data_IF_119252569382
#
_entry.id   IF_119252569382
#
_cell.length_a   1.000
_cell.length_b   1.000
_cell.length_c   1.000
_cell.angle_alpha   90.00
_cell.angle_beta   90.00
_cell.angle_gamma   90.00
#
_symmetry.space_group_name_H-M   'P 1'
#
loop_
_entity.id
_entity.type
_entity.pdbx_description
1 polymer ?
#
# COMPACT_ATOMS: atom_id res chain seq x y z
N UNK A 1 -19.51 33.15 -20.21
CA UNK A 1 -18.43 32.43 -20.69
C UNK A 1 -17.96 31.21 -21.14
N UNK A 2 -17.94 30.70 -22.35
CA UNK A 2 -17.64 29.62 -22.92
C UNK A 2 -16.66 29.07 -22.10
N UNK A 3 -16.91 27.05 -21.61
CA UNK A 3 -16.41 26.55 -20.81
C UNK A 3 -14.91 26.27 -21.92
N UNK A 4 -13.97 26.32 -21.32
CA UNK A 4 -12.72 25.44 -22.79
C UNK A 4 -12.28 24.54 -22.20
N UNK A 5 -13.21 23.01 -22.61
CA UNK A 5 -13.00 22.20 -22.15
C UNK A 5 -11.49 21.42 -22.28
N UNK A 6 -10.60 22.15 -23.26
CA UNK A 6 -9.21 21.44 -23.30
C UNK A 6 -8.60 21.99 -22.34
N UNK A 7 -8.81 23.29 -21.76
CA UNK A 7 -7.82 23.60 -20.43
C UNK A 7 -8.61 23.14 -19.42
N UNK A 8 -9.54 22.70 -19.17
CA UNK A 8 -10.49 21.38 -17.85
C UNK A 8 -9.74 20.31 -17.91
N UNK A 9 -9.45 19.70 -19.24
CA UNK A 9 -9.09 18.43 -19.32
C UNK A 9 -7.56 18.42 -18.67
N UNK A 10 -6.94 19.71 -18.94
CA UNK A 10 -5.54 19.66 -19.02
C UNK A 10 -5.18 20.08 -17.09
N UNK A 11 -6.35 20.52 -16.84
CA UNK A 11 -6.52 20.61 -15.12
C UNK A 11 -6.71 19.73 -14.42
N UNK A 12 -7.38 18.92 -14.71
CA UNK A 12 -8.29 17.61 -14.68
C UNK A 12 -7.11 16.57 -14.27
N UNK A 13 -6.34 16.47 -15.35
CA UNK A 13 -4.91 15.53 -15.20
C UNK A 13 -3.87 16.61 -14.70
N UNK A 14 -3.73 17.00 -13.67
CA UNK A 14 -2.61 17.36 -12.91
C UNK A 14 -3.24 16.95 -11.25
N UNK A 15 -4.46 16.23 -11.32
CA UNK A 15 -4.42 15.88 -10.00
C UNK A 15 -4.25 14.22 -9.67
N UNK A 16 -2.90 13.64 -10.65
CA UNK A 16 -2.41 12.63 -11.07
C UNK A 16 -1.01 13.15 -9.95
N UNK A 17 -0.42 11.89 -9.09
CA UNK A 17 0.87 12.26 -8.90
C UNK A 17 2.32 12.50 -9.97
N UNK A 18 2.91 13.32 -9.73
CA UNK A 18 3.98 13.44 -10.83
C UNK A 18 3.89 13.98 -11.68
N UNK A 19 2.18 14.59 -12.57
CA UNK A 19 1.81 15.24 -13.79
C UNK A 19 1.70 16.49 -13.39
N UNK A 20 2.83 17.07 -13.85
CA UNK A 20 2.41 18.75 -13.98
C UNK A 20 1.95 19.36 -14.90
N UNK A 21 1.69 20.80 -15.44
CA UNK A 21 1.02 21.43 -16.35
C UNK A 21 1.48 20.59 -17.75
N UNK A 22 2.82 20.51 -17.90
CA UNK A 22 3.13 20.07 -19.52
C UNK A 22 3.03 19.36 -20.06
N UNK A 23 3.01 18.06 -18.50
CA UNK A 23 2.69 16.67 -18.91
C UNK A 23 1.26 16.29 -19.17
N UNK A 24 0.43 16.92 -18.32
CA UNK A 24 -1.28 17.14 -18.45
C UNK A 24 -1.57 17.46 -19.49
N UNK A 25 -0.48 18.48 -19.77
CA UNK A 25 -1.25 18.99 -21.52
C UNK A 25 -0.85 18.05 -22.77
N UNK A 26 0.60 17.76 -23.11
CA UNK A 26 1.19 16.63 -23.82
C UNK A 26 0.12 15.42 -23.64
N UNK A 27 -1.11 15.02 -22.78
CA UNK A 27 -1.31 13.45 -22.17
C UNK A 27 -3.00 14.07 -23.06
N UNK A 28 -3.72 14.99 -22.66
CA UNK A 28 -4.64 15.99 -23.43
C UNK A 28 -5.03 15.76 -24.66
N UNK A 29 -3.42 16.25 -25.53
CA UNK A 29 -3.62 16.66 -26.78
C UNK A 29 -3.45 14.98 -27.42
N UNK A 30 -2.86 14.21 -27.33
CA UNK A 30 -2.27 13.07 -27.35
C UNK A 30 -3.89 11.81 -27.55
N UNK A 31 -4.72 12.04 -26.33
CA UNK A 31 -6.04 11.67 -25.98
C UNK A 31 -6.91 11.59 -27.41
N UNK A 32 -6.64 13.54 -27.43
CA UNK A 32 -8.05 13.80 -28.18
C UNK A 32 -7.32 13.86 -29.69
N UNK A 33 -6.41 13.67 -29.95
CA UNK A 33 -5.84 14.04 -31.36
C UNK A 33 -5.44 12.68 -31.99
N UNK A 34 -4.41 12.08 -30.87
CA UNK A 34 -3.83 10.72 -31.32
C UNK A 34 -4.80 9.14 -30.92
N UNK A 35 -5.50 9.53 -30.17
CA UNK A 35 -5.98 8.05 -29.46
C UNK A 35 -7.61 8.14 -29.03
N UNK A 36 -8.34 8.92 -29.26
CA UNK A 36 -9.78 9.27 -29.22
C UNK A 36 -10.23 7.51 -28.64
N UNK A 37 -9.82 6.85 -29.04
CA UNK A 37 -10.54 5.55 -28.17
C UNK A 37 -10.24 4.93 -27.19
N UNK A 38 -8.75 5.31 -26.95
CA UNK A 38 -8.51 4.73 -25.82
C UNK A 38 -8.75 5.79 -24.79
N UNK A 39 -8.68 6.99 -24.93
CA UNK A 39 -9.65 8.14 -24.17
C UNK A 39 -10.65 7.72 -23.61
N UNK A 40 -11.74 7.39 -24.64
CA UNK A 40 -13.34 6.90 -24.25
C UNK A 40 -12.78 5.06 -22.96
N UNK A 41 -12.04 4.79 -23.42
CA UNK A 41 -11.85 3.06 -22.24
C UNK A 41 -11.79 3.83 -21.45
N UNK A 42 -10.37 4.69 -21.37
CA UNK A 42 -9.72 5.51 -19.99
C UNK A 42 -10.92 5.49 -19.15
N UNK A 43 -11.82 6.45 -19.53
CA UNK A 43 -12.79 7.18 -19.25
C UNK A 43 -14.11 6.50 -18.76
N UNK A 44 -14.86 5.36 -19.26
CA UNK A 44 -15.33 4.55 -18.75
C UNK A 44 -14.82 3.40 -17.44
N UNK A 45 -13.24 3.13 -18.03
CA UNK A 45 -13.19 2.26 -17.39
C UNK A 45 -12.77 2.74 -15.53
N UNK A 46 -12.75 4.68 -15.34
CA UNK A 46 -12.43 5.11 -14.54
C UNK A 46 -13.87 5.55 -13.72
N UNK A 47 -15.20 5.47 -14.67
CA UNK A 47 -16.43 5.87 -14.01
C UNK A 47 -17.02 3.97 -12.88
N UNK A 48 -16.40 2.67 -13.88
CA UNK A 48 -16.95 1.84 -13.44
C UNK A 48 -16.31 1.99 -12.42
N UNK A 49 -15.05 1.63 -12.30
CA UNK A 49 -13.95 1.66 -10.89
C UNK A 49 -13.99 1.95 -10.05
N UNK A 50 -14.69 3.48 -10.23
CA UNK A 50 -15.02 4.44 -9.04
C UNK A 50 -16.92 4.06 -8.37
N UNK A 51 -17.48 3.43 -9.34
CA UNK A 51 -18.78 2.74 -8.58
C UNK A 51 -18.49 1.37 -8.27
N UNK A 52 -17.80 0.69 -8.79
CA UNK A 52 -17.39 -0.84 -8.23
C UNK A 52 -16.67 -1.33 -7.51
N UNK A 53 -15.53 -0.59 -7.12
CA UNK A 53 -14.14 -0.87 -6.49
C UNK A 53 -14.43 -0.15 -4.91
N UNK A 54 -14.21 -0.88 -4.09
CA UNK A 54 -14.78 -1.02 -2.83
C UNK A 54 -13.55 -1.71 -1.91
N UNK A 55 -13.54 -1.39 -0.36
CA UNK A 55 -12.57 -2.15 0.44
C UNK A 55 -12.89 -3.28 0.65
N UNK A 56 -12.31 -4.16 0.86
CA UNK A 56 -12.15 -5.51 1.05
C UNK A 56 -12.92 -5.79 2.50
N UNK A 57 -13.94 -6.54 3.06
CA UNK A 57 -13.82 -6.63 4.50
C UNK A 57 -13.58 -7.20 5.59
N UNK A 58 -12.26 -7.73 4.84
CA UNK A 58 -11.56 -8.52 5.99
C UNK A 58 -10.34 -7.74 5.85
N UNK A 59 -9.36 -7.84 4.73
CA UNK A 59 -8.25 -7.40 4.90
C UNK A 59 -8.13 -5.94 3.82
N UNK A 60 -9.11 -5.07 3.81
CA UNK A 60 -8.72 -3.41 3.39
C UNK A 60 -8.60 -3.47 2.16
N UNK A 61 -8.12 -4.58 0.90
CA UNK A 61 -7.56 -3.87 -0.01
C UNK A 61 -8.38 -3.48 -1.25
N UNK A 62 -8.00 -2.89 -1.91
CA UNK A 62 -9.01 -2.57 -2.90
C UNK A 62 -9.66 -3.55 -3.67
N UNK A 63 -10.53 -3.65 -4.08
CA UNK A 63 -11.32 -5.11 -5.00
C UNK A 63 -13.29 -4.21 -5.52
N UNK A 64 -13.23 -4.96 -6.43
CA UNK A 64 -14.30 -5.20 -6.74
C UNK A 64 -15.50 -6.63 -6.45
N UNK A 65 -15.10 -7.36 -5.57
CA UNK A 65 -15.66 -8.05 -4.66
C UNK A 65 -16.13 -7.60 -3.00
N UNK A 66 -16.75 -7.61 -2.37
CA UNK A 66 -16.94 -7.81 -1.00
C UNK A 66 -15.28 -8.48 -0.23
N UNK A 67 -15.20 -9.77 -0.66
CA UNK A 67 -13.85 -10.23 -0.17
C UNK A 67 -13.25 -10.71 -2.06
N UNK A 68 -11.71 -9.95 -1.02
CA UNK A 68 -10.86 -9.75 -2.31
C UNK A 68 -10.16 -11.66 -2.48
N UNK A 69 -9.83 -11.44 -4.16
CA UNK A 69 -9.02 -12.56 -4.34
C UNK A 69 -8.10 -13.40 -3.17
N UNK A 70 -7.49 -12.48 -2.32
CA UNK A 70 -6.48 -13.29 -1.82
C UNK A 70 -7.05 -13.80 -0.38
N UNK A 71 -7.89 -13.27 0.12
CA UNK A 71 -8.52 -13.52 1.06
C UNK A 71 -9.86 -14.56 0.84
N UNK A 72 -9.99 -14.59 -0.17
CA UNK A 72 -11.05 -15.80 -0.72
C UNK A 72 -10.26 -17.20 -0.96
N UNK A 73 -9.27 -17.19 -0.93
CA UNK A 73 -8.28 -18.02 -1.39
C UNK A 73 -7.96 -19.05 -0.41
N UNK A 74 -8.20 -20.40 -0.22
CA UNK A 74 -8.38 -21.18 0.62
C UNK A 74 -6.92 -21.58 0.53
N UNK A 75 -6.19 -21.71 -0.40
CA UNK A 75 -4.75 -22.13 -0.27
C UNK A 75 -3.31 -21.27 0.50
N UNK A 76 -4.12 -20.32 0.58
CA UNK A 76 -3.45 -19.43 1.40
C UNK A 76 -3.15 -19.27 3.01
N UNK A 77 -1.32 -19.61 3.61
CA UNK A 77 -1.83 -19.98 5.17
C UNK A 77 -2.46 -18.68 6.02
N UNK A 78 -3.47 -19.33 6.82
CA UNK A 78 -4.41 -18.13 7.11
C UNK A 78 -3.72 -17.77 8.81
N UNK A 79 -2.61 -18.71 9.14
CA UNK A 79 -2.19 -18.04 10.48
C UNK A 79 -0.83 -17.06 10.22
N UNK A 80 -0.23 -16.41 9.44
CA UNK A 80 0.56 -15.55 8.49
C UNK A 80 -0.40 -14.64 8.06
N UNK A 81 -0.29 -13.18 9.22
CA UNK A 81 -0.79 -11.87 8.61
C UNK A 81 0.17 -10.78 8.63
N UNK A 82 0.48 -10.50 7.03
CA UNK A 82 1.63 -9.24 6.88
C UNK A 82 0.25 -7.88 6.95
N UNK A 83 0.64 -7.16 7.75
CA UNK A 83 0.16 -5.87 7.53
C UNK A 83 1.03 -4.66 6.71
N UNK A 84 0.07 -4.35 5.94
CA UNK A 84 0.95 -3.51 5.28
C UNK A 84 0.46 -1.66 5.55
N UNK A 85 1.38 -0.32 5.01
CA UNK A 85 0.73 0.82 4.53
C UNK A 85 -0.25 0.99 3.51
N UNK A 86 -0.07 0.08 2.63
CA UNK A 86 -1.08 0.57 1.09
C UNK A 86 -1.35 -0.35 0.62
N UNK A 87 -1.99 -0.69 -0.33
CA UNK A 87 -2.53 -1.43 -1.32
C UNK A 87 -1.49 -1.61 -2.71
N UNK A 88 -0.43 -0.97 -2.69
CA UNK A 88 0.78 -1.04 -3.70
C UNK A 88 1.83 -2.03 -3.23
N UNK A 89 1.94 -2.09 -1.76
CA UNK A 89 2.70 -2.43 -0.80
C UNK A 89 2.57 -3.94 -0.89
N UNK A 90 1.01 -4.24 -1.03
CA UNK A 90 0.69 -5.94 -0.77
C UNK A 90 0.96 -6.28 -2.98
N UNK A 91 0.81 -5.74 -3.30
CA UNK A 91 1.22 -6.19 -4.96
C UNK A 91 3.00 -6.22 -5.13
N UNK A 92 3.46 -5.33 -4.23
CA UNK A 92 5.07 -5.36 -4.47
C UNK A 92 5.59 -6.55 -3.63
N UNK A 93 4.60 -7.20 -2.68
CA UNK A 93 4.77 -8.53 -2.29
C UNK A 93 4.63 -9.58 -2.62
N UNK A 94 3.42 -9.35 -3.15
CA UNK A 94 2.48 -10.64 -4.23
C UNK A 94 3.42 -11.11 -5.53
N UNK A 95 4.19 -9.81 -6.10
CA UNK A 95 4.91 -9.77 -6.91
C UNK A 95 6.63 -10.86 -6.97
N UNK A 96 6.61 -10.96 -5.50
CA UNK A 96 7.66 -11.97 -5.07
C UNK A 96 7.66 -13.40 -5.37
N UNK A 97 6.23 -13.79 -5.10
CA UNK A 97 5.60 -14.61 -4.82
C UNK A 97 6.36 -15.60 -3.45
N UNK A 98 7.15 -15.13 -3.09
CA UNK A 98 7.80 -15.53 -1.50
C UNK A 98 6.91 -15.50 -0.25
N UNK A 99 5.70 -15.03 -0.10
CA UNK A 99 4.71 -14.79 0.62
C UNK A 99 3.47 -15.16 0.41
N UNK A 100 3.31 -16.43 1.37
CA UNK A 100 1.40 -17.41 1.16
C UNK A 100 0.49 -16.72 2.34
N UNK A 101 0.58 -15.82 3.12
CA UNK A 101 0.13 -15.35 4.21
C UNK A 101 -1.06 -14.52 3.56
N UNK A 102 -1.73 -13.98 4.46
CA UNK A 102 -3.11 -12.82 4.60
C UNK A 102 -2.67 -11.44 4.80
N UNK A 103 -3.19 -10.73 4.21
CA UNK A 103 -2.70 -9.24 4.22
C UNK A 103 -3.66 -8.78 5.74
N UNK A 104 -2.96 -7.23 5.88
CA UNK A 104 -4.19 -6.15 6.25
C UNK A 104 -3.63 -4.93 5.87
N UNK A 105 -4.74 -4.05 4.88
CA UNK A 105 -3.81 -2.45 4.28
C UNK A 105 -4.23 -1.39 5.67
N UNK A 106 -3.49 -0.69 6.20
CA UNK A 106 -3.81 0.54 6.99
C UNK A 106 -4.19 1.40 6.24
N UNK A 107 -3.88 1.47 4.87
CA UNK A 107 -4.57 3.13 3.91
C UNK A 107 -3.40 4.02 4.45
N UNK A 108 -2.15 3.82 5.06
CA UNK A 108 -1.40 4.96 5.97
C UNK A 108 -0.75 4.23 6.66
N UNK A 109 -0.24 5.74 7.64
CA UNK A 109 0.80 5.52 9.01
C UNK A 109 0.43 6.63 9.76
N UNK A 110 0.59 6.34 11.07
CA UNK A 110 0.55 7.32 12.04
C UNK A 110 1.00 8.88 12.10
N UNK A 111 0.87 10.16 12.10
CA UNK A 111 1.04 10.74 12.04
C UNK A 111 0.52 11.98 12.92
N UNK A 112 0.86 12.44 13.65
CA UNK A 112 0.51 13.17 14.41
C UNK A 112 0.28 14.37 14.27
N UNK A 113 1.11 14.84 12.81
CA UNK A 113 1.25 16.02 12.83
C UNK A 113 0.08 16.51 11.28
N UNK A 114 -0.28 15.28 10.85
CA UNK A 114 -1.14 15.14 9.50
C UNK A 114 -2.67 14.93 10.27
N UNK A 115 -2.73 14.30 11.35
CA UNK A 115 -3.85 14.07 12.43
C UNK A 115 -4.26 12.63 12.17
N UNK A 116 -3.57 11.69 11.94
CA UNK A 116 -3.50 10.62 11.23
C UNK A 116 -3.81 9.74 12.42
N UNK A 117 -4.91 9.15 13.09
CA UNK A 117 -5.03 8.43 14.08
C UNK A 117 -5.14 7.00 14.08
N UNK A 118 -5.06 5.91 15.23
CA UNK A 118 -5.34 4.68 15.13
C UNK A 118 -6.12 4.30 14.48
N UNK A 119 -7.63 4.94 14.75
CA UNK A 119 -9.09 5.01 13.88
C UNK A 119 -9.05 4.99 12.25
N UNK A 120 -8.44 5.87 12.11
CA UNK A 120 -8.26 6.59 10.61
C UNK A 120 -7.44 5.00 9.86
N UNK A 121 -6.70 4.51 10.75
CA UNK A 121 -6.06 3.17 9.64
C UNK A 121 -6.78 1.95 10.10
N UNK A 122 -7.50 1.96 10.76
CA UNK A 122 -8.39 0.89 11.24
C UNK A 122 -7.78 -0.24 11.79
N UNK A 123 -6.80 0.28 12.50
CA UNK A 123 -5.91 -0.48 13.95
C UNK A 123 -6.83 -1.10 14.70
N UNK A 124 -7.94 -0.43 15.56
CA UNK A 124 -8.90 -1.26 16.07
C UNK A 124 -9.93 -2.85 15.24
N UNK A 125 -9.65 -2.05 13.80
CA UNK A 125 -10.25 -3.60 13.36
C UNK A 125 -9.33 -5.07 12.90
N UNK A 126 -7.98 -4.04 12.97
CA UNK A 126 -6.82 -5.00 12.64
C UNK A 126 -6.21 -6.11 14.15
N UNK A 127 -6.67 -5.24 15.19
CA UNK A 127 -6.67 -5.83 16.22
C UNK A 127 -8.17 -7.15 16.35
N UNK A 128 -9.29 -6.41 16.52
CA UNK A 128 -10.35 -7.41 16.32
C UNK A 128 -9.91 -7.95 15.54
N UNK A 129 -9.41 -8.44 14.28
CA UNK A 129 -9.35 -9.68 12.93
C UNK A 129 -8.52 -10.60 13.63
N UNK A 130 -7.11 -10.24 14.38
CA UNK A 130 -6.35 -11.22 14.98
C UNK A 130 -6.79 -12.21 16.03
N UNK A 131 -7.45 -11.60 16.71
CA UNK A 131 -8.49 -11.44 18.00
C UNK A 131 -9.41 -12.92 17.61
N UNK A 132 -10.04 -12.65 16.36
CA UNK A 132 -11.14 -13.17 15.90
C UNK A 132 -10.57 -14.81 15.24
N UNK A 133 -9.74 -14.47 14.48
CA UNK A 133 -8.70 -15.40 13.93
C UNK A 133 -7.80 -16.17 14.70
N UNK A 134 -6.85 -17.40 13.93
CA UNK A 134 -6.26 -17.99 14.50
C UNK A 134 -4.82 -17.29 14.02
N UNK A 135 -4.44 -16.22 14.04
CA UNK A 135 -3.15 -15.71 14.07
C UNK A 135 -2.32 -16.47 14.78
N UNK A 136 -1.08 -16.81 13.96
CA UNK A 136 0.09 -17.21 14.59
C UNK A 136 1.58 -16.40 14.63
N UNK A 137 1.18 -15.47 13.64
CA UNK A 137 2.52 -14.47 12.61
C UNK A 137 2.15 -13.17 12.57
N UNK A 138 1.87 -12.20 13.52
CA UNK A 138 2.12 -10.56 12.22
C UNK A 138 3.16 -10.55 11.91
N UNK A 139 3.30 -9.90 10.71
CA UNK A 139 4.47 -9.50 10.45
C UNK A 139 4.33 -7.71 9.93
N UNK A 140 5.41 -7.36 10.47
CA UNK A 140 4.38 -5.77 10.73
C UNK A 140 5.73 -5.02 9.39
N UNK A 141 5.36 -4.78 8.19
CA UNK A 141 5.60 -4.19 7.10
C UNK A 141 5.34 -2.86 6.34
N UNK A 142 5.51 -2.52 7.38
CA UNK A 142 5.56 -1.05 7.34
C UNK A 142 7.28 -0.24 7.29
N UNK A 143 6.77 1.35 6.62
CA UNK A 143 8.26 1.76 6.20
C UNK A 143 9.09 2.08 7.39
N UNK A 144 10.73 2.19 6.87
CA UNK A 144 11.62 2.61 7.43
C UNK A 144 11.38 3.50 7.80
N UNK A 145 10.32 4.49 7.60
CA UNK A 145 10.48 6.09 8.22
C UNK A 145 9.99 6.08 9.74
N UNK A 146 10.60 7.25 10.74
CA UNK A 146 10.03 7.45 11.83
C UNK A 146 8.36 7.36 12.28
N UNK A 147 7.47 7.62 11.42
CA UNK A 147 6.12 7.14 11.19
C UNK A 147 5.62 5.65 11.17
N UNK A 148 6.45 5.31 10.40
CA UNK A 148 6.00 3.71 10.11
C UNK A 148 6.98 2.98 11.37
N UNK A 149 7.91 3.38 11.76
CA UNK A 149 8.53 2.47 12.81
C UNK A 149 7.47 2.62 14.42
N UNK A 150 7.14 4.18 14.26
CA UNK A 150 5.49 4.55 15.45
C UNK A 150 5.03 3.11 15.23
N UNK A 151 4.36 3.22 14.08
CA UNK A 151 2.66 2.73 13.94
C UNK A 151 2.98 1.50 13.81
N UNK A 152 4.54 0.39 13.74
CA UNK A 152 4.71 -1.19 13.93
C UNK A 152 4.85 -0.94 15.16
N UNK A 153 5.63 -0.06 15.91
CA UNK A 153 5.70 0.00 17.34
C UNK A 153 3.75 0.19 18.23
N UNK A 154 3.19 0.87 18.19
CA UNK A 154 1.85 1.16 18.24
C UNK A 154 1.17 -0.16 18.34
N UNK A 155 1.04 -0.34 17.07
CA UNK A 155 0.56 -2.54 17.18
C UNK A 155 1.05 -3.48 17.77
N UNK A 156 2.49 -3.15 17.53
CA UNK A 156 3.13 -4.76 18.31
C UNK A 156 2.27 -4.16 20.03
N UNK A 157 2.44 -2.81 20.77
CA UNK A 157 2.55 -2.62 21.77
C UNK A 157 0.72 -3.56 22.37
N UNK A 158 -0.07 -3.39 21.50
CA UNK A 158 -1.65 -3.99 21.35
C UNK A 158 -1.56 -5.16 21.18
N UNK A 159 -0.50 -6.22 20.93
CA UNK A 159 -0.41 -7.57 20.77
C UNK A 159 0.04 -8.28 21.69
N UNK A 160 -0.27 -9.16 22.49
CA UNK A 160 0.32 -9.94 23.73
C UNK A 160 0.42 -11.13 23.57
N UNK A 161 -0.46 -12.22 22.96
CA UNK A 161 -0.12 -13.31 22.32
C UNK A 161 -0.25 -13.63 20.90
N UNK A 162 0.71 -13.35 20.16
CA UNK A 162 0.68 -13.03 18.89
C UNK A 162 1.94 -13.24 18.82
N UNK A 163 2.92 -13.52 18.17
CA UNK A 163 4.53 -13.62 17.49
C UNK A 163 4.07 -12.48 16.71
N UNK A 164 4.91 -11.38 16.74
CA UNK A 164 5.20 -10.19 16.06
C UNK A 164 6.61 -10.10 15.79
N UNK A 165 6.58 -10.14 14.44
CA UNK A 165 7.83 -10.00 13.18
C UNK A 165 7.79 -8.29 12.29
N UNK A 166 9.10 -8.17 12.28
CA UNK A 166 8.75 -6.99 10.77
C UNK A 166 9.75 -7.44 9.83
N UNK A 167 9.48 -6.89 8.61
CA UNK A 167 10.67 -7.24 7.91
C UNK A 167 11.67 -6.66 7.95
N UNK A 168 12.98 -7.02 7.61
CA UNK A 168 14.44 -6.63 7.82
C UNK A 168 14.79 -5.86 7.26
N UNK A 169 15.59 -4.64 7.76
CA UNK A 169 16.55 -3.61 7.07
C UNK A 169 17.61 -4.39 6.30
N UNK A 170 17.62 -4.19 4.85
CA UNK A 170 18.75 -5.10 4.10
C UNK A 170 19.09 -3.87 3.43
N UNK A 171 20.64 -4.35 2.62
CA UNK A 171 21.78 -3.88 1.71
C UNK A 171 20.77 -4.61 0.71
N UNK A 172 20.77 -3.54 -0.78
CA UNK A 172 19.99 -4.37 -1.75
C UNK A 172 21.22 -5.26 -2.57
N UNK A 173 20.59 -6.49 -2.99
CA UNK A 173 21.44 -7.65 -3.23
C UNK A 173 22.05 -6.82 -4.60
N UNK A 174 23.67 -7.09 -4.83
CA UNK A 174 24.45 -6.64 -5.88
C UNK A 174 24.41 -4.92 -5.83
N UNK A 175 24.58 -4.25 -4.68
CA UNK A 175 24.65 -3.23 -4.28
C UNK A 175 26.07 -3.06 -3.36
N UNK A 176 26.63 -2.01 -3.63
CA UNK A 176 27.96 -1.89 -3.17
C UNK A 176 27.69 -0.94 -1.93
N UNK A 177 28.43 -1.28 -0.25
CA UNK A 177 28.33 -0.69 0.72
C UNK A 177 28.19 0.88 0.22
N UNK A 178 29.39 1.38 -0.08
CA UNK A 178 30.21 2.61 -0.44
C UNK A 178 28.53 3.81 -0.70
N UNK A 179 27.70 2.95 -2.05
CA UNK A 179 26.63 3.71 -2.22
C UNK A 179 25.18 3.75 -1.25
N UNK A 180 25.44 3.13 -0.34
CA UNK A 180 24.35 3.10 0.44
C UNK A 180 24.19 3.95 1.62
N UNK A 181 23.20 4.32 2.02
CA UNK A 181 23.50 5.22 2.85
C UNK A 181 23.67 4.81 4.72
N UNK A 182 24.34 5.79 5.04
CA UNK A 182 24.97 5.41 6.31
C UNK A 182 23.59 4.70 7.50
N UNK A 183 22.32 5.65 7.36
CA UNK A 183 21.03 4.19 8.72
C UNK A 183 20.50 3.08 8.21
N UNK A 184 20.94 2.97 6.73
CA UNK A 184 20.11 1.56 5.97
C UNK A 184 21.69 0.86 6.52
N UNK A 185 23.35 1.33 6.05
CA UNK A 185 23.85 0.56 6.68
C UNK A 185 23.86 0.18 8.35
N UNK A 186 23.77 0.70 9.41
CA UNK A 186 23.87 0.95 10.76
C UNK A 186 22.56 0.11 10.91
N UNK A 187 21.33 0.02 10.10
CA UNK A 187 20.18 -0.40 10.77
C UNK A 187 20.48 -2.00 10.25
N UNK A 188 21.17 -2.64 8.78
CA UNK A 188 21.81 -3.61 8.37
C UNK A 188 22.45 -4.35 9.68
N UNK A 189 23.57 -3.76 9.91
CA UNK A 189 24.97 -4.02 10.98
C UNK A 189 23.65 -4.74 12.29
N UNK A 190 22.94 -3.99 13.05
CA UNK A 190 21.55 -3.85 13.54
C UNK A 190 21.16 -5.67 13.61
N UNK A 191 20.61 -5.75 12.56
CA UNK A 191 19.86 -6.94 12.16
C UNK A 191 20.39 -8.09 11.95
N UNK A 192 22.06 -7.58 11.72
CA UNK A 192 22.55 -9.28 11.27
C UNK A 192 22.39 -10.34 12.00
N UNK A 193 22.67 -11.27 10.96
CA UNK A 193 22.04 -12.05 11.39
C UNK A 193 23.59 -13.67 11.56
N UNK A 194 23.64 -14.30 12.26
CA UNK A 194 24.66 -15.26 12.79
C UNK A 194 24.80 -16.48 12.03
N UNK A 195 26.30 -16.79 11.28
CA UNK A 195 25.86 -17.90 10.31
C UNK A 195 26.75 -19.07 10.84
#
# INVERSE_FOLDING_TARGET
MSKDLLYELIEALTILPGVGKKSAQRMALFLLDKNKDGALHLAQTLEECLDSIQRCEICRQLTSEPVCRICSDESRDAYSLCVVESPSDVLAIESTGGFKGRYFVLMGRLSPIDGVSPDDLGIPDLLRHIQGAKIEEVILATSSTVEGDATASFINDHLESVKVSRISYGIPIGGELEYVDGNTIARAIQGRIII
#
